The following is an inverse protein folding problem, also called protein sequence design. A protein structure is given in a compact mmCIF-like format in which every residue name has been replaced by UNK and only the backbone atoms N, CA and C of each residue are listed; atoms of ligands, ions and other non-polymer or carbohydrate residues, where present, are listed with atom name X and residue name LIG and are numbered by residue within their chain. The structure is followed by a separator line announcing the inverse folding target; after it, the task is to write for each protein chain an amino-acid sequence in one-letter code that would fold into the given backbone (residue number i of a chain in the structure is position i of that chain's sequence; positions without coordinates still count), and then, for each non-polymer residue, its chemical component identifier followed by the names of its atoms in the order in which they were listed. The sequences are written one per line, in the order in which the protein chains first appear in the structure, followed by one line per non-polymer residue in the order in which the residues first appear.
data_IF_361727827604
#
_entry.id   IF_361727827604
#
_cell.length_a   1.000
_cell.length_b   1.000
_cell.length_c   1.000
_cell.angle_alpha   90.00
_cell.angle_beta   90.00
_cell.angle_gamma   90.00
#
_symmetry.space_group_name_H-M   'P 1'
#
loop_
_entity.id
_entity.type
_entity.pdbx_description
1 polymer ?
#
# COMPACT_ATOMS: atom_id res chain seq x y z
N UNK A 1 -6.33 -2.42 24.91
CA UNK A 1 -5.33 -2.76 25.13
C UNK A 1 -4.63 -3.39 23.87
N UNK A 2 -3.38 -2.27 23.42
CA UNK A 2 -2.62 -1.51 22.32
C UNK A 2 -1.76 -2.79 22.13
N UNK A 3 -1.37 -3.59 21.06
CA UNK A 3 -0.43 -4.62 21.51
C UNK A 3 -0.16 -4.15 20.21
N UNK A 4 0.48 -3.04 19.19
CA UNK A 4 0.89 -2.62 17.68
C UNK A 4 2.33 -3.07 18.32
N UNK A 5 2.54 -4.45 18.32
CA UNK A 5 3.89 -4.79 17.77
C UNK A 5 3.15 -5.72 17.08
N UNK A 6 4.36 -5.14 15.30
CA UNK A 6 4.46 -5.82 14.68
C UNK A 6 5.52 -6.47 14.43
N UNK A 7 5.38 -7.89 14.23
CA UNK A 7 6.46 -9.11 14.42
C UNK A 7 7.30 -8.77 13.41
N UNK A 8 8.61 -8.77 13.48
CA UNK A 8 9.64 -8.78 12.14
C UNK A 8 9.42 -9.46 11.09
N UNK A 9 8.87 -10.73 11.13
CA UNK A 9 7.97 -11.62 10.04
C UNK A 9 6.87 -10.42 9.48
N UNK A 10 6.18 -9.98 9.94
CA UNK A 10 4.97 -8.82 9.49
C UNK A 10 5.59 -7.82 8.60
N UNK A 11 6.70 -7.32 9.90
CA UNK A 11 7.53 -5.86 9.10
C UNK A 11 7.97 -6.66 7.70
N UNK A 12 9.05 -7.50 7.66
CA UNK A 12 9.52 -8.11 6.08
C UNK A 12 8.56 -8.40 5.31
N UNK A 13 7.62 -9.00 6.03
CA UNK A 13 5.97 -8.75 4.60
C UNK A 13 5.84 -7.98 3.88
N UNK A 14 5.25 -6.80 4.43
CA UNK A 14 4.97 -5.44 4.34
C UNK A 14 5.65 -5.01 3.47
N UNK A 15 6.91 -4.84 3.34
CA UNK A 15 8.13 -4.11 2.67
C UNK A 15 8.00 -5.16 1.71
N UNK A 16 8.42 -6.68 1.68
CA UNK A 16 8.01 -7.33 0.65
C UNK A 16 7.00 -6.80 -0.66
N UNK A 17 5.65 -7.10 -0.27
CA UNK A 17 4.23 -6.99 -0.74
C UNK A 17 4.48 -5.41 -0.96
N UNK A 18 4.95 -4.42 -0.73
CA UNK A 18 5.16 -3.08 -1.38
C UNK A 18 6.09 -2.69 -2.50
N UNK A 19 7.37 -3.67 -2.51
CA UNK A 19 8.07 -3.50 -3.22
C UNK A 19 7.12 -4.65 -4.51
N UNK A 20 7.12 -5.76 -4.36
CA UNK A 20 6.83 -6.53 -5.51
C UNK A 20 5.41 -5.50 -5.83
N UNK A 21 4.59 -5.09 -5.27
CA UNK A 21 3.49 -4.26 -6.15
C UNK A 21 3.56 -3.07 -6.83
N UNK A 22 4.90 -2.24 -6.37
CA UNK A 22 5.50 -1.57 -7.42
C UNK A 22 6.38 -1.74 -8.93
N UNK A 23 7.21 -2.86 -7.84
CA UNK A 23 7.47 -4.02 -9.46
C UNK A 23 6.39 -4.41 -10.41
N UNK A 24 5.80 -4.76 -9.75
CA UNK A 24 4.71 -5.46 -10.86
C UNK A 24 4.00 -4.12 -11.78
N UNK A 25 3.68 -3.16 -11.03
CA UNK A 25 3.09 -1.70 -11.59
C UNK A 25 4.04 -1.23 -12.54
N UNK A 26 5.30 -1.55 -12.71
CA UNK A 26 6.38 -0.43 -13.44
C UNK A 26 6.51 -1.98 -14.67
N UNK A 27 6.36 -3.40 -14.27
CA UNK A 27 6.50 -4.31 -15.40
C UNK A 27 5.72 -4.32 -16.13
N UNK A 28 4.07 -3.89 -15.85
CA UNK A 28 3.06 -4.19 -16.28
C UNK A 28 3.13 -3.56 -17.90
N UNK A 29 2.59 -4.41 -19.03
CA UNK A 29 2.74 -3.44 -20.24
C UNK A 29 1.22 -3.96 -20.75
N UNK A 30 0.22 -4.59 -19.96
CA UNK A 30 -1.01 -4.76 -20.40
C UNK A 30 -1.91 -3.76 -19.27
N UNK A 31 -2.38 -2.67 -19.63
CA UNK A 31 -3.39 -2.36 -18.51
C UNK A 31 -5.10 -2.41 -19.03
N UNK A 32 -5.17 -2.93 -19.73
CA UNK A 32 -6.52 -3.56 -20.17
C UNK A 32 -7.14 -4.50 -19.50
N UNK A 33 -6.14 -5.22 -18.81
CA UNK A 33 -6.79 -6.39 -17.87
C UNK A 33 -6.05 -5.90 -16.17
N UNK A 34 -5.34 -4.91 -16.04
CA UNK A 34 -4.80 -4.92 -15.21
C UNK A 34 -5.60 -5.18 -13.58
N UNK A 35 -6.70 -4.35 -13.74
CA UNK A 35 -7.52 -4.31 -12.21
C UNK A 35 -7.78 -5.81 -11.63
N UNK A 36 -7.96 -6.82 -12.88
CA UNK A 36 -8.30 -7.87 -12.52
C UNK A 36 -6.86 -8.64 -12.02
N UNK A 37 -5.45 -8.59 -12.90
CA UNK A 37 -4.78 -9.41 -12.82
C UNK A 37 -4.20 -8.74 -11.47
N UNK A 38 -4.18 -7.54 -10.76
CA UNK A 38 -3.68 -7.16 -10.05
C UNK A 38 -3.77 -7.82 -8.53
N UNK A 39 -5.52 -7.51 -8.61
CA UNK A 39 -6.48 -7.84 -7.77
C UNK A 39 -5.94 -9.69 -7.30
N UNK A 40 -6.14 -10.62 -8.04
CA UNK A 40 -5.80 -11.54 -8.31
C UNK A 40 -4.37 -12.35 -7.77
N UNK A 41 -3.46 -10.93 -8.31
CA UNK A 41 -2.09 -11.38 -7.79
C UNK A 41 -1.90 -10.33 -6.20
N UNK A 42 -2.14 -9.82 -5.79
CA UNK A 42 -2.28 -9.17 -3.99
C UNK A 42 -2.93 -10.63 -3.52
N UNK A 43 -4.28 -11.11 -3.62
CA UNK A 43 -4.73 -11.93 -3.25
C UNK A 43 -3.82 -13.50 -3.04
N UNK A 44 -3.12 -13.76 -3.96
CA UNK A 44 -2.40 -15.09 -4.18
C UNK A 44 -1.12 -14.68 -2.93
N UNK A 45 -0.16 -13.61 -3.01
CA UNK A 45 0.41 -13.17 -2.33
C UNK A 45 0.44 -12.88 -1.30
N UNK A 46 -0.67 -12.05 -0.07
CA UNK A 46 -0.95 -12.18 1.11
C UNK A 46 -1.82 -14.32 1.62
N UNK A 47 -1.99 -15.25 0.49
CA UNK A 47 -2.54 -16.57 0.66
C UNK A 47 -1.54 -16.74 1.01
N UNK A 48 -0.21 -16.89 0.41
CA UNK A 48 0.72 -17.50 0.26
C UNK A 48 1.83 -17.82 1.04
N UNK A 49 1.68 -16.55 2.00
CA UNK A 49 2.31 -15.68 3.33
C UNK A 49 1.60 -16.33 4.02
N UNK A 50 0.92 -17.14 4.28
CA UNK A 50 -0.29 -17.59 5.32
C UNK A 50 -0.77 -16.23 6.19
N UNK A 51 -1.46 -15.49 5.18
CA UNK A 51 -2.19 -14.68 5.95
C UNK A 51 -3.72 -15.08 4.93
N UNK A 52 -4.81 -15.13 5.90
CA UNK A 52 -5.96 -15.65 5.11
C UNK A 52 -6.94 -14.40 5.06
N UNK A 53 -6.57 -13.80 5.95
CA UNK A 53 -7.21 -11.78 6.47
C UNK A 53 -6.51 -11.20 5.51
N UNK A 54 -7.54 -10.17 4.77
CA UNK A 54 -7.06 -9.04 3.88
C UNK A 54 -6.97 -8.32 4.64
N UNK A 55 -8.42 -8.43 5.36
CA UNK A 55 -8.47 -6.82 6.78
C UNK A 55 -7.32 -6.65 7.43
N UNK A 56 -6.48 -7.89 7.57
CA UNK A 56 -5.79 -7.84 8.87
C UNK A 56 -4.37 -6.92 8.81
N UNK A 57 -4.42 -6.90 6.79
CA UNK A 57 -3.04 -6.74 6.38
C UNK A 57 -3.33 -5.11 6.24
N UNK A 58 -4.65 -4.62 5.30
CA UNK A 58 -4.91 -3.24 5.51
C UNK A 58 -4.95 -2.60 6.53
N UNK A 59 -5.48 -3.41 7.97
CA UNK A 59 -5.20 -2.81 9.06
C UNK A 59 -3.66 -2.67 9.30
N UNK A 60 -2.42 -3.76 8.95
CA UNK A 60 -1.30 -3.19 9.38
C UNK A 60 -0.45 -2.30 8.56
N UNK A 61 -1.51 -1.97 7.09
CA UNK A 61 -0.44 -1.01 6.28
C UNK A 61 -0.77 0.35 6.72
N UNK A 62 -2.64 0.79 6.78
CA UNK A 62 -2.35 1.72 7.73
C UNK A 62 -2.32 2.23 9.02
N UNK A 63 -1.78 1.41 9.87
CA UNK A 63 -1.50 1.82 11.28
C UNK A 63 0.21 1.46 11.17
N UNK A 64 0.65 1.19 10.26
CA UNK A 64 2.51 1.21 9.94
C UNK A 64 2.96 2.76 10.28
N UNK A 65 4.00 2.76 11.00
CA UNK A 65 4.64 4.44 10.94
C UNK A 65 4.91 5.04 9.84
N UNK A 66 5.50 4.42 9.10
CA UNK A 66 5.44 4.76 7.54
C UNK A 66 4.17 5.12 6.63
N UNK A 67 3.01 4.47 7.16
CA UNK A 67 1.49 4.33 6.08
C UNK A 67 1.69 5.46 5.41
N UNK A 68 1.92 6.79 6.16
CA UNK A 68 1.71 7.70 5.01
C UNK A 68 2.45 7.88 3.70
N UNK A 69 3.76 7.41 4.25
CA UNK A 69 4.57 7.66 3.02
C UNK A 69 4.95 6.32 2.46
N UNK A 70 4.90 5.57 2.62
CA UNK A 70 5.24 3.94 2.19
C UNK A 70 3.83 3.88 1.18
N UNK A 71 2.79 3.56 2.00
CA UNK A 71 1.63 2.80 1.38
C UNK A 71 0.57 3.08 0.87
N UNK A 72 0.68 4.52 0.80
CA UNK A 72 -0.61 5.23 0.62
C UNK A 72 -1.24 4.96 -0.99
N UNK A 73 -0.39 4.27 -2.21
CA UNK A 73 -0.83 3.86 -3.16
C UNK A 73 -1.31 2.61 -2.78
N UNK A 74 -0.82 1.67 -1.78
CA UNK A 74 -1.20 0.46 -1.74
C UNK A 74 -2.47 0.72 -1.28
N UNK A 75 -2.66 1.52 -0.03
CA UNK A 75 -4.04 1.41 0.49
C UNK A 75 -5.33 2.13 0.25
N UNK A 76 -4.31 2.67 -0.79
CA UNK A 76 -5.95 3.29 -2.25
C UNK A 76 -6.14 2.12 -2.76
N UNK A 77 -5.73 1.29 -3.15
CA UNK A 77 -5.61 0.35 -4.21
C UNK A 77 -6.92 -0.69 -3.76
N UNK A 78 -6.23 -1.32 -2.45
CA UNK A 78 -6.81 -1.66 -1.29
C UNK A 78 -8.72 -1.43 -1.42
N UNK A 79 -8.73 -0.22 -1.03
CA UNK A 79 -10.11 0.71 -0.78
C UNK A 79 -10.74 0.80 -2.33
N UNK A 80 -10.10 0.87 -3.78
CA UNK A 80 -10.35 1.04 -4.81
C UNK A 80 -11.20 -0.05 -5.17
N UNK A 81 -10.75 -1.34 -4.83
CA UNK A 81 -11.00 -3.11 -5.13
C UNK A 81 -11.54 -3.38 -3.96
N UNK A 82 -11.73 -2.57 -3.02
CA UNK A 82 -12.72 -3.65 -1.72
C UNK A 82 -11.54 -5.16 -1.31
N UNK A 83 -10.53 -4.65 -1.17
CA UNK A 83 -9.37 -6.01 -0.83
C UNK A 83 -9.90 -5.80 0.64
N UNK A 84 -9.84 -6.96 1.64
CA UNK A 84 -9.82 -6.38 3.14
C UNK A 84 -10.98 -5.33 3.87
N UNK A 85 -11.94 -4.81 3.13
CA UNK A 85 -12.89 -3.83 3.05
C UNK A 85 -14.09 -3.75 2.33
N UNK A 86 -14.71 -2.89 2.55
CA UNK A 86 -16.08 -2.52 1.62
C UNK A 86 -15.05 -1.14 0.60
N UNK A 87 -15.30 -1.49 -0.59
CA UNK A 87 -14.92 -1.00 -1.80
C UNK A 87 -15.46 0.24 -1.60
N UNK A 88 -14.28 1.46 -1.66
CA UNK A 88 -14.73 2.95 -1.31
C UNK A 88 -13.78 3.72 -2.43
N UNK A 89 -14.40 4.29 -3.29
CA UNK A 89 -13.46 4.42 -4.58
C UNK A 89 -12.96 6.26 -3.52
N UNK A 90 -13.79 6.99 -3.01
CA UNK A 90 -13.67 8.37 -2.71
C UNK A 90 -12.19 8.50 -1.44
N UNK A 91 -12.41 7.70 -0.60
CA UNK A 91 -11.57 7.32 0.21
C UNK A 91 -9.66 6.46 -0.39
N UNK A 92 -10.15 5.68 -1.14
CA UNK A 92 -8.84 5.34 -2.30
C UNK A 92 -8.44 6.67 -2.86
N UNK A 93 -9.16 7.71 -3.55
CA UNK A 93 -8.69 8.79 -4.14
C UNK A 93 -7.84 9.47 -3.04
N UNK A 94 -8.61 10.17 -1.91
CA UNK A 94 -7.72 10.41 -0.61
C UNK A 94 -5.99 10.07 -0.83
N UNK A 95 -6.13 8.98 -0.44
CA UNK A 95 -4.71 8.00 -0.90
C UNK A 95 -3.95 8.05 -1.79
N UNK A 96 -4.37 8.11 -2.48
CA UNK A 96 -3.93 8.03 -4.06
C UNK A 96 -3.32 10.50 -4.20
N UNK A 97 -4.20 11.09 -3.41
CA UNK A 97 -3.62 12.18 -3.59
C UNK A 97 -2.93 12.90 -2.23
N UNK A 98 -2.82 12.03 -1.50
CA UNK A 98 -1.93 12.11 -0.36
C UNK A 98 -0.02 12.03 -0.81
N UNK A 99 0.11 11.32 -1.90
CA UNK A 99 1.48 11.07 -2.67
C UNK A 99 1.73 12.45 -2.93
N UNK A 100 0.89 13.19 -3.49
CA UNK A 100 1.20 14.60 -4.23
C UNK A 100 1.86 15.43 -3.14
N UNK A 101 1.00 15.66 -2.00
CA UNK A 101 1.26 16.22 -0.97
C UNK A 101 2.63 15.68 -0.16
N UNK A 102 3.02 14.45 -0.30
CA UNK A 102 3.82 14.23 0.18
C UNK A 102 5.23 14.45 -0.69
N UNK A 103 5.12 14.66 -2.11
CA UNK A 103 6.23 14.58 -2.85
C UNK A 103 6.30 16.54 -2.89
N UNK A 104 5.51 17.45 -2.55
CA UNK A 104 5.88 19.19 -2.45
C UNK A 104 6.77 19.03 -1.08
N UNK A 105 6.33 18.42 0.19
CA UNK A 105 7.00 18.19 1.26
C UNK A 105 8.23 17.91 1.10
N UNK A 106 8.60 16.86 0.56
CA UNK A 106 10.07 16.12 0.08
C UNK A 106 10.79 17.20 -0.67
N UNK A 107 10.35 17.82 -1.75
CA UNK A 107 10.75 18.70 -2.73
C UNK A 107 11.14 20.17 -1.21
N UNK A 108 10.46 20.60 -0.52
CA UNK A 108 10.48 21.66 0.36
C UNK A 108 11.72 21.35 1.24
N UNK A 109 11.61 19.68 1.98
CA UNK A 109 12.80 19.97 2.51
C UNK A 109 14.25 19.81 2.08
N UNK A 110 13.78 19.17 0.67
CA UNK A 110 15.34 19.37 0.25
C UNK A 110 15.96 20.28 -0.57
N UNK A 111 15.12 21.37 -0.11
CA UNK A 111 15.41 22.88 -0.61
C UNK A 111 15.95 24.04 0.77
N UNK A 112 15.98 22.79 1.75
CA UNK A 112 16.14 23.69 2.90
C UNK A 112 17.58 23.53 3.39
N UNK A 113 18.34 22.61 2.59
CA UNK A 113 19.35 22.14 2.99
C UNK A 113 20.81 22.63 2.42
N UNK A 114 20.52 23.84 1.72
CA UNK A 114 21.87 24.41 1.00
C UNK A 114 21.12 26.15 1.19
N UNK A 115 21.06 26.87 2.56
CA UNK A 115 21.57 28.28 2.44
C UNK A 115 22.78 28.47 3.67
#
# INVERSE_FOLDING_TARGET
MDNNYIFQDDENFLKNLLNNFYNKIIETNDFNNFEKIFCEWIKSEIEINNYENYNYILNMIENHKESKFWFTSLIGFFYNFGIGCKLNKEKALDFYLLVIDNEKIEIDFSNENFN
#
